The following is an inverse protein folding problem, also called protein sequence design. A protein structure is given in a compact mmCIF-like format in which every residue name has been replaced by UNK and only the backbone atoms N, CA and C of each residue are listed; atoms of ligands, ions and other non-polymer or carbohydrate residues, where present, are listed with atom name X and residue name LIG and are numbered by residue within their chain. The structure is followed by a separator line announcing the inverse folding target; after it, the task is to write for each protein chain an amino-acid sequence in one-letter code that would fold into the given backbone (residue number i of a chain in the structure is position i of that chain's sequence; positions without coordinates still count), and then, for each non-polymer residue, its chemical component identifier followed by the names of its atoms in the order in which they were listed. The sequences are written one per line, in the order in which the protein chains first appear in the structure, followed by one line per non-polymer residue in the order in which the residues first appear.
data_IF_820718403692
#
_entry.id   IF_820718403692
#
_cell.length_a   1.000
_cell.length_b   1.000
_cell.length_c   1.000
_cell.angle_alpha   90.00
_cell.angle_beta   90.00
_cell.angle_gamma   90.00
#
_symmetry.space_group_name_H-M   'P 1'
#
loop_
_entity.id
_entity.type
_entity.pdbx_description
1 polymer ?
#
# COMPACT_ATOMS: atom_id res chain seq x y z
N UNK A 1 -17.79 -1.11 14.11
CA UNK A 1 -19.53 -1.43 13.80
C UNK A 1 -20.17 -2.68 13.45
N UNK A 2 -19.13 -3.34 12.66
CA UNK A 2 -20.10 -5.07 12.25
C UNK A 2 -19.92 -5.98 13.15
N UNK A 3 -18.44 -5.66 14.19
CA UNK A 3 -18.89 -6.98 15.12
C UNK A 3 -19.03 -6.22 16.47
N UNK A 4 -19.98 -5.43 16.57
CA UNK A 4 -20.61 -5.11 18.08
C UNK A 4 -19.31 -3.90 18.94
N UNK A 5 -18.49 -3.50 18.20
CA UNK A 5 -17.85 -2.83 18.71
C UNK A 5 -17.98 -1.63 17.78
N UNK A 6 -17.60 -0.47 18.86
CA UNK A 6 -17.79 1.41 19.18
C UNK A 6 -16.63 1.88 19.57
N UNK A 7 -16.08 2.54 18.15
CA UNK A 7 -14.65 3.50 18.92
C UNK A 7 -15.35 4.61 19.69
N UNK A 8 -14.77 4.79 20.46
CA UNK A 8 -15.01 6.04 21.16
C UNK A 8 -14.45 7.31 20.98
N UNK A 9 -13.26 6.99 20.01
CA UNK A 9 -12.30 8.23 19.87
C UNK A 9 -12.13 7.33 18.68
N UNK A 10 -11.99 8.30 17.42
CA UNK A 10 -11.23 8.33 16.50
C UNK A 10 -10.56 9.98 15.58
N UNK A 11 -9.49 9.55 15.30
CA UNK A 11 -8.83 10.34 14.99
C UNK A 11 -8.96 11.23 13.72
N UNK A 12 -9.09 12.65 13.61
CA UNK A 12 -9.62 13.43 12.56
C UNK A 12 -9.07 13.43 11.11
N UNK A 13 -7.57 12.95 11.21
CA UNK A 13 -6.66 12.85 10.00
C UNK A 13 -6.15 11.10 10.26
N UNK A 14 -6.34 10.55 9.05
CA UNK A 14 -5.84 8.97 9.49
C UNK A 14 -4.32 8.62 9.68
N UNK A 15 -3.65 9.19 10.72
CA UNK A 15 -2.34 8.90 10.51
C UNK A 15 -2.07 8.85 12.32
N UNK A 16 -0.90 8.50 12.52
CA UNK A 16 -1.13 8.12 13.96
C UNK A 16 -0.76 9.10 15.23
N UNK A 17 -0.20 9.98 15.02
CA UNK A 17 0.08 11.53 15.56
C UNK A 17 -1.16 11.94 15.45
N UNK A 18 -2.08 12.07 15.06
CA UNK A 18 -3.40 12.54 15.39
C UNK A 18 -4.06 11.64 15.92
N UNK A 19 -4.23 10.10 16.24
CA UNK A 19 -4.42 10.02 17.02
C UNK A 19 -4.27 9.41 18.38
N UNK A 20 -2.28 9.77 18.67
CA UNK A 20 -2.15 10.15 19.71
C UNK A 20 -2.43 11.16 20.43
N UNK A 21 -2.75 12.39 19.72
CA UNK A 21 -3.22 13.65 20.42
C UNK A 21 -4.45 13.33 21.02
N UNK A 22 -5.57 12.79 19.80
CA UNK A 22 -6.72 12.57 20.40
C UNK A 22 -7.20 11.58 21.59
N UNK A 23 -6.22 10.92 21.71
CA UNK A 23 -6.21 9.69 23.24
C UNK A 23 -5.39 10.66 24.13
N UNK A 24 -4.62 11.33 24.03
CA UNK A 24 -4.25 12.31 25.04
C UNK A 24 -5.07 13.19 25.53
N UNK A 25 -5.86 13.85 24.65
CA UNK A 25 -6.60 15.20 25.09
C UNK A 25 -7.55 14.41 25.79
N UNK A 26 -8.13 13.21 25.63
CA UNK A 26 -9.70 12.51 25.91
C UNK A 26 -9.48 11.31 27.31
N UNK A 27 -8.40 11.17 27.54
CA UNK A 27 -7.91 9.86 28.41
C UNK A 27 -7.00 10.24 29.62
N UNK A 28 -6.91 9.20 30.43
CA UNK A 28 -6.01 9.62 31.24
C UNK A 28 -4.70 8.58 30.31
N UNK A 29 -3.10 8.74 30.39
CA UNK A 29 -2.34 7.99 30.09
C UNK A 29 -1.59 7.62 31.18
N UNK A 30 -1.31 8.30 32.25
CA UNK A 30 -0.35 7.74 33.95
C UNK A 30 -1.09 6.63 33.92
N UNK A 31 -0.49 5.30 33.69
CA UNK A 31 -0.78 4.12 34.59
C UNK A 31 -2.00 3.56 33.63
N UNK A 32 -2.12 4.18 32.01
CA UNK A 32 -3.60 3.09 31.98
C UNK A 32 -2.50 2.00 30.89
N UNK A 33 -3.10 0.60 30.53
CA UNK A 33 -2.44 -0.24 30.13
C UNK A 33 -3.23 -0.20 28.65
N UNK A 34 -2.86 0.04 27.75
CA UNK A 34 -3.45 -0.17 26.18
C UNK A 34 -2.36 -1.18 25.43
N UNK A 35 -3.84 -1.83 24.95
CA UNK A 35 -3.37 -3.38 24.12
C UNK A 35 -3.44 -2.56 22.96
N UNK A 36 -1.94 -2.44 22.43
CA UNK A 36 -1.90 -1.95 20.43
C UNK A 36 -1.67 -3.30 19.36
N UNK A 37 -2.59 -3.93 19.36
CA UNK A 37 -2.62 -4.74 17.86
C UNK A 37 -2.31 -4.08 16.76
N UNK A 38 -1.73 -4.47 16.25
CA UNK A 38 -0.88 -4.12 14.89
C UNK A 38 -0.20 -5.14 14.21
N UNK A 39 0.54 -4.43 12.90
CA UNK A 39 1.93 -5.20 12.01
C UNK A 39 2.60 -5.52 12.46
N UNK A 40 3.61 -6.31 12.35
CA UNK A 40 5.19 -6.97 12.44
C UNK A 40 6.19 -5.52 12.55
N UNK A 41 5.55 -4.75 11.11
CA UNK A 41 5.71 -3.20 10.52
C UNK A 41 5.39 -1.86 10.86
N UNK A 42 4.78 -2.64 12.33
CA UNK A 42 4.06 -1.07 13.18
C UNK A 42 5.03 0.23 12.86
N UNK A 43 4.84 1.30 13.08
CA UNK A 43 5.21 2.39 13.20
C UNK A 43 4.96 2.60 14.74
N UNK A 44 6.85 2.64 15.54
CA UNK A 44 6.36 3.29 16.89
C UNK A 44 5.80 3.89 16.99
N UNK A 45 5.61 5.13 16.29
CA UNK A 45 4.52 6.18 16.67
C UNK A 45 3.57 6.18 17.57
N UNK A 46 3.05 5.58 17.92
CA UNK A 46 1.66 5.04 18.64
C UNK A 46 2.11 4.73 20.04
N UNK A 47 3.21 3.81 20.20
CA UNK A 47 3.87 2.89 21.06
C UNK A 47 4.25 4.22 21.85
N UNK A 48 5.77 4.41 21.04
CA UNK A 48 6.20 5.69 21.98
C UNK A 48 5.69 6.56 22.19
N UNK A 49 4.04 7.28 21.53
CA UNK A 49 3.75 8.59 21.30
C UNK A 49 2.93 8.05 23.15
N UNK A 50 2.17 7.44 23.54
CA UNK A 50 1.08 7.28 24.31
C UNK A 50 2.16 6.33 25.52
N UNK A 51 3.35 6.16 25.44
CA UNK A 51 4.32 5.72 26.51
C UNK A 51 4.71 7.27 26.94
N UNK A 52 5.39 7.99 26.11
CA UNK A 52 5.52 9.54 26.49
C UNK A 52 4.90 10.19 27.43
N UNK A 53 3.38 10.32 27.53
CA UNK A 53 2.46 10.49 28.37
C UNK A 53 2.03 9.42 29.94
N UNK A 54 2.98 8.35 29.47
CA UNK A 54 2.80 7.74 30.56
C UNK A 54 1.92 6.32 30.69
N UNK A 55 1.85 5.88 29.60
CA UNK A 55 0.87 4.72 29.30
C UNK A 55 1.72 3.54 29.17
N UNK A 56 1.55 2.06 29.83
CA UNK A 56 2.09 1.01 29.91
C UNK A 56 1.59 0.79 28.08
N UNK A 57 2.15 0.70 27.08
CA UNK A 57 1.70 0.24 25.76
C UNK A 57 1.96 -0.86 25.89
N UNK A 58 0.76 -1.88 25.13
CA UNK A 58 1.33 -3.59 24.89
C UNK A 58 1.05 -3.68 23.57
N UNK A 59 2.55 -3.59 22.35
CA UNK A 59 2.23 -3.78 20.96
C UNK A 59 2.40 -5.57 21.12
N UNK A 60 1.01 -6.05 20.19
CA UNK A 60 1.21 -7.51 19.85
C UNK A 60 0.93 -7.03 18.43
N UNK A 61 1.43 -8.18 18.19
CA UNK A 61 1.40 -8.03 16.40
C UNK A 61 0.38 -9.37 16.34
N UNK A 62 -0.25 -8.98 15.24
CA UNK A 62 -1.67 -9.77 14.90
C UNK A 62 -1.65 -9.92 13.56
N UNK A 63 -0.75 -9.39 12.30
CA UNK A 63 -0.61 -9.81 11.16
C UNK A 63 0.68 -9.08 10.15
N UNK A 64 1.49 -9.91 9.44
CA UNK A 64 2.74 -9.30 8.82
C UNK A 64 2.15 -9.38 7.39
N UNK A 65 3.19 -7.80 7.36
CA UNK A 65 3.62 -7.73 5.86
C UNK A 65 4.51 -8.81 5.25
N UNK A 66 4.46 -9.71 4.50
CA UNK A 66 5.41 -10.65 3.84
C UNK A 66 5.77 -9.88 2.61
N UNK A 67 6.84 -9.76 2.17
CA UNK A 67 7.10 -9.37 0.78
C UNK A 67 7.07 -10.68 -0.18
N UNK A 68 6.84 -10.53 -1.45
CA UNK A 68 6.85 -11.44 -2.54
C UNK A 68 8.00 -11.56 -3.65
N UNK A 69 8.44 -12.77 -2.92
CA UNK A 69 9.97 -12.86 -3.59
C UNK A 69 9.46 -13.72 -4.93
N UNK A 70 8.65 -14.33 -5.09
CA UNK A 70 8.48 -15.01 -6.34
C UNK A 70 7.15 -14.79 -6.93
N UNK A 71 6.38 -14.76 -8.43
CA UNK A 71 5.61 -14.80 -8.63
C UNK A 71 5.00 -16.21 -8.98
N UNK A 72 3.29 -16.46 -9.11
CA UNK A 72 2.80 -17.55 -9.38
C UNK A 72 3.32 -17.97 -10.70
N UNK A 73 3.95 -19.69 -10.60
CA UNK A 73 4.61 -20.04 -11.92
C UNK A 73 3.80 -19.44 -13.31
N UNK A 74 2.33 -19.48 -13.46
CA UNK A 74 1.72 -19.02 -14.41
C UNK A 74 1.79 -17.80 -14.96
N UNK A 75 2.20 -16.82 -14.09
CA UNK A 75 2.22 -15.37 -14.68
C UNK A 75 3.27 -15.34 -15.11
N UNK A 76 4.93 -15.11 -15.65
CA UNK A 76 5.40 -15.51 -16.63
C UNK A 76 5.00 -15.76 -17.62
N UNK A 77 4.78 -16.76 -17.96
CA UNK A 77 3.68 -17.44 -19.55
C UNK A 77 2.88 -16.64 -19.86
N UNK A 78 1.99 -16.36 -19.07
CA UNK A 78 0.82 -15.26 -19.17
C UNK A 78 1.67 -14.16 -20.18
N UNK A 79 1.87 -13.65 -19.30
CA UNK A 79 3.12 -11.93 -19.79
C UNK A 79 3.52 -11.86 -21.15
N UNK A 80 4.57 -13.48 -21.64
CA UNK A 80 5.24 -13.76 -22.90
C UNK A 80 3.82 -14.13 -23.66
N UNK A 81 2.91 -15.17 -23.27
CA UNK A 81 2.12 -15.43 -24.58
C UNK A 81 1.00 -13.93 -24.71
N UNK A 82 1.26 -12.82 -23.77
CA UNK A 82 0.34 -11.55 -24.68
C UNK A 82 -1.31 -11.78 -23.59
N UNK A 83 -1.57 -12.79 -22.70
CA UNK A 83 -2.97 -12.75 -21.77
C UNK A 83 -2.72 -12.02 -20.90
N UNK A 84 -1.87 -11.31 -20.66
CA UNK A 84 -2.18 -10.52 -19.72
C UNK A 84 -1.84 -8.72 -20.57
N UNK A 85 -2.46 -8.34 -20.71
CA UNK A 85 -2.53 -6.85 -21.64
C UNK A 85 -1.81 -5.96 -20.65
N UNK A 86 -2.02 -5.55 -19.66
CA UNK A 86 -2.29 -4.44 -18.30
C UNK A 86 -1.83 -5.05 -17.37
N UNK A 87 -0.54 -4.41 -16.50
CA UNK A 87 -0.57 -4.46 -15.49
C UNK A 87 -0.88 -3.30 -14.79
N UNK A 88 -1.10 -2.64 -12.89
CA UNK A 88 -1.31 -1.40 -12.74
C UNK A 88 -0.92 -1.61 -11.18
N UNK A 89 -0.29 -0.43 -11.13
CA UNK A 89 0.32 -0.21 -9.41
C UNK A 89 -0.41 0.90 -8.79
N UNK A 90 -0.76 0.39 -7.64
CA UNK A 90 -1.91 1.72 -6.97
C UNK A 90 -0.61 1.84 -5.88
N UNK A 91 0.83 1.41 -6.13
CA UNK A 91 1.68 1.85 -4.61
C UNK A 91 3.34 1.63 -4.96
N UNK A 92 4.10 2.89 -4.92
CA UNK A 92 5.84 2.73 -5.05
C UNK A 92 5.80 1.17 -4.38
N UNK A 93 5.68 0.50 -3.34
CA UNK A 93 5.82 -1.13 -3.09
C UNK A 93 5.75 -1.91 -3.71
N UNK A 94 4.55 -1.78 -4.38
CA UNK A 94 3.84 -2.75 -4.97
C UNK A 94 4.74 -3.00 -6.80
N UNK A 95 4.96 -1.97 -6.94
CA UNK A 95 6.34 -1.64 -8.13
C UNK A 95 7.41 -2.27 -8.20
N UNK A 96 8.39 -2.43 -6.48
CA UNK A 96 9.51 -2.78 -6.14
C UNK A 96 9.22 -4.26 -6.09
N UNK A 97 8.15 -4.38 -5.34
CA UNK A 97 8.10 -6.00 -5.15
C UNK A 97 7.95 -6.90 -6.69
N UNK A 98 7.16 -6.11 -7.25
CA UNK A 98 6.26 -6.72 -8.72
C UNK A 98 7.79 -6.76 -9.71
N UNK A 99 8.77 -6.04 -9.73
CA UNK A 99 10.11 -5.99 -10.43
C UNK A 99 10.87 -7.12 -9.75
N UNK A 100 11.45 -6.80 -8.90
CA UNK A 100 12.46 -8.24 -7.56
C UNK A 100 11.39 -9.80 -8.25
N UNK A 101 10.43 -9.58 -8.20
CA UNK A 101 10.01 -11.05 -8.50
C UNK A 101 9.66 -11.45 -9.83
N UNK A 102 9.92 -10.47 -10.67
CA UNK A 102 10.27 -11.22 -12.22
C UNK A 102 11.56 -11.89 -12.42
N UNK A 103 12.82 -11.28 -11.14
CA UNK A 103 13.66 -12.38 -11.02
C UNK A 103 14.43 -11.96 -12.47
N UNK A 104 14.73 -13.69 -13.10
CA UNK A 104 15.69 -13.74 -14.21
C UNK A 104 15.07 -13.09 -15.65
N UNK A 105 13.79 -13.65 -15.61
CA UNK A 105 12.89 -12.94 -16.50
C UNK A 105 13.08 -11.43 -16.73
N UNK A 106 13.36 -10.57 -15.78
CA UNK A 106 13.78 -9.26 -16.30
C UNK A 106 12.17 -8.32 -16.34
N UNK A 107 12.60 -7.06 -17.29
CA UNK A 107 11.39 -6.39 -17.67
C UNK A 107 10.95 -6.49 -18.78
N UNK A 108 11.89 -7.81 -20.03
CA UNK A 108 11.49 -7.49 -20.71
C UNK A 108 10.52 -8.96 -21.38
N UNK A 109 10.05 -9.45 -20.47
CA UNK A 109 8.83 -10.55 -19.42
C UNK A 109 7.45 -9.70 -19.88
N UNK A 110 7.50 -8.06 -19.79
CA UNK A 110 6.84 -7.07 -20.17
C UNK A 110 6.75 -6.25 -21.63
N UNK A 111 7.03 -6.75 -22.66
CA UNK A 111 6.64 -6.49 -23.63
C UNK A 111 6.01 -6.26 -24.32
N UNK A 112 5.45 -5.10 -24.49
CA UNK A 112 3.79 -5.10 -25.23
C UNK A 112 2.99 -4.59 -24.31
N UNK A 113 3.07 -4.76 -22.87
CA UNK A 113 2.11 -4.93 -21.88
C UNK A 113 2.04 -3.70 -21.64
N UNK A 114 0.60 -3.21 -21.00
CA UNK A 114 0.71 -1.67 -21.22
C UNK A 114 0.72 -1.62 -19.27
N UNK A 115 1.55 -0.86 -18.89
CA UNK A 115 1.86 -0.46 -17.46
C UNK A 115 0.50 0.81 -17.29
N UNK A 116 0.08 0.84 -15.83
CA UNK A 116 -0.49 2.53 -15.44
C UNK A 116 -0.39 2.23 -13.67
N UNK A 117 0.04 3.61 -13.68
CA UNK A 117 0.06 4.20 -12.15
C UNK A 117 -0.99 4.37 -11.48
N UNK A 118 -1.31 4.45 -10.27
CA UNK A 118 -2.44 5.55 -9.52
C UNK A 118 -1.53 7.23 -9.69
N UNK A 119 -0.32 7.00 -9.61
CA UNK A 119 -0.09 8.71 -9.22
C UNK A 119 1.20 8.58 -9.50
N UNK A 120 1.85 10.47 -9.25
CA UNK A 120 3.19 10.66 -9.64
C UNK A 120 4.06 9.84 -8.86
N UNK A 121 3.99 9.51 -7.59
CA UNK A 121 4.96 8.91 -6.66
C UNK A 121 5.02 7.57 -6.95
N UNK A 122 4.09 7.04 -7.08
CA UNK A 122 4.34 5.32 -8.19
C UNK A 122 5.65 5.36 -9.43
N UNK A 123 4.52 6.34 -10.56
CA UNK A 123 5.07 6.70 -11.62
C UNK A 123 7.02 6.89 -11.40
N UNK A 124 6.85 8.03 -10.41
CA UNK A 124 8.69 7.65 -10.42
C UNK A 124 9.80 6.41 -10.01
N UNK A 125 8.71 6.01 -8.99
CA UNK A 125 9.46 4.53 -8.84
C UNK A 125 9.49 3.65 -10.00
N UNK A 126 8.38 3.51 -10.61
CA UNK A 126 8.46 2.43 -12.06
C UNK A 126 9.22 3.08 -13.01
N UNK A 127 9.59 4.27 -13.17
CA UNK A 127 10.68 4.68 -13.64
C UNK A 127 12.08 4.42 -13.24
N UNK A 128 12.31 4.44 -11.99
CA UNK A 128 13.31 4.03 -11.29
C UNK A 128 13.82 3.33 -11.36
N UNK A 129 12.89 2.23 -11.53
CA UNK A 129 13.26 0.64 -11.69
C UNK A 129 13.15 0.34 -13.17
N UNK A 130 13.28 1.04 -14.50
CA UNK A 130 13.30 0.75 -15.68
C UNK A 130 11.98 0.44 -16.51
N UNK A 131 10.67 0.85 -15.67
CA UNK A 131 9.40 0.76 -16.48
C UNK A 131 9.20 2.19 -17.39
N UNK A 132 8.53 1.84 -18.30
CA UNK A 132 7.31 3.03 -19.03
C UNK A 132 6.23 2.53 -17.76
N UNK A 133 5.64 4.22 -17.79
CA UNK A 133 4.20 4.08 -17.82
C UNK A 133 3.14 4.79 -18.74
N UNK A 134 2.32 3.96 -18.80
CA UNK A 134 1.80 4.47 -19.95
C UNK A 134 0.39 4.93 -19.80
N UNK A 135 -0.19 4.61 -18.51
CA UNK A 135 -1.30 5.20 -18.47
C UNK A 135 -1.32 6.03 -16.61
N UNK A 136 -1.20 7.20 -16.60
CA UNK A 136 -2.11 7.87 -15.22
C UNK A 136 -2.91 8.69 -14.66
N UNK A 137 -3.48 8.97 -13.70
CA UNK A 137 -4.80 9.26 -13.36
C UNK A 137 -3.88 10.88 -13.36
N UNK A 138 -4.93 11.84 -13.18
CA UNK A 138 -5.26 13.18 -12.81
C UNK A 138 -4.71 12.87 -11.29
N UNK A 139 -5.57 12.29 -10.84
CA UNK A 139 -5.96 12.39 -9.14
C UNK A 139 -5.57 10.73 -8.92
N UNK A 140 -4.66 10.75 -7.82
CA UNK A 140 -4.08 9.48 -7.08
C UNK A 140 -5.38 9.04 -6.34
N UNK A 141 -6.02 8.33 -7.22
CA UNK A 141 -7.32 7.62 -6.56
C UNK A 141 -7.55 5.88 -7.39
N UNK A 142 -8.03 4.96 -6.81
CA UNK A 142 -8.97 3.53 -7.53
C UNK A 142 -9.32 4.51 -8.90
N UNK A 143 -10.63 5.20 -8.39
CA UNK A 143 -11.35 5.06 -9.14
C UNK A 143 -11.03 5.78 -10.61
N UNK A 144 -10.19 7.02 -9.96
CA UNK A 144 -9.69 7.85 -11.15
C UNK A 144 -8.64 7.10 -12.35
N UNK A 145 -7.91 6.06 -11.24
CA UNK A 145 -6.96 4.79 -12.81
C UNK A 145 -8.04 3.78 -13.01
N UNK A 146 -9.20 3.49 -12.88
CA UNK A 146 -9.40 2.63 -13.66
C UNK A 146 -10.44 3.26 -14.58
N UNK A 147 -11.23 4.62 -14.62
CA UNK A 147 -11.32 5.71 -15.49
C UNK A 147 -10.39 5.90 -16.55
N UNK A 148 -9.27 6.25 -16.38
CA UNK A 148 -7.88 6.07 -16.97
C UNK A 148 -7.59 5.14 -17.90
N UNK A 149 -7.51 3.88 -17.44
CA UNK A 149 -7.39 2.87 -18.11
C UNK A 149 -8.43 2.11 -19.26
N UNK A 150 -9.62 2.59 -18.82
CA UNK A 150 -11.21 3.02 -19.80
C UNK A 150 -10.78 3.22 -20.73
N UNK A 151 -10.49 4.73 -20.40
CA UNK A 151 -10.35 5.56 -21.73
C UNK A 151 -9.50 5.44 -22.72
N UNK A 152 -8.37 5.01 -22.08
CA UNK A 152 -6.96 4.68 -22.61
C UNK A 152 -7.01 3.42 -24.13
N UNK A 153 -7.45 2.42 -23.87
CA UNK A 153 -8.13 1.26 -24.08
C UNK A 153 -9.44 1.70 -24.88
N UNK A 154 -10.61 2.82 -25.04
CA UNK A 154 -11.11 3.25 -26.36
C UNK A 154 -10.28 3.93 -27.38
N UNK A 155 -9.04 4.26 -27.16
CA UNK A 155 -8.36 5.39 -28.19
C UNK A 155 -6.93 4.53 -28.68
N UNK A 156 -7.28 2.82 -28.19
CA UNK A 156 -6.12 2.21 -28.77
C UNK A 156 -6.40 1.17 -29.89
N UNK A 157 -7.94 1.04 -30.04
CA UNK A 157 -8.59 0.54 -31.16
C UNK A 157 -8.68 1.27 -32.28
#
# INVERSE_FOLDING_TARGET
QEHGLIADHQPDQFNAEALVEKLVQNEVMKKTRILFPGANIARKTIVDGLTAYGAEVLPVTVYRTVTVETLPDEIIPMLEQKMIHLVTFASSSTVRAFTQALGEHGLTSLEGVTIACVGPVTRSTARDVGLSVDIMPEEASISALIDAIVQYRHHSQ
#
